data_IF_709796215771
#
_entry.id   IF_709796215771
#
_cell.length_a   1.000
_cell.length_b   1.000
_cell.length_c   1.000
_cell.angle_alpha   90.00
_cell.angle_beta   90.00
_cell.angle_gamma   90.00
#
_symmetry.space_group_name_H-M   'P 1'
#
loop_
_entity.id
_entity.type
_entity.pdbx_description
1 polymer ?
#
# COMPACT_ATOMS: atom_id res chain seq x y z
N UNK A 1 11.03 20.04 4.07
CA UNK A 1 10.50 19.05 4.30
C UNK A 1 10.54 18.09 3.21
N UNK A 2 10.86 16.53 3.36
CA UNK A 2 11.18 16.03 2.20
C UNK A 2 9.42 15.51 2.16
N UNK A 3 9.07 15.53 0.22
CA UNK A 3 7.38 15.39 -0.06
C UNK A 3 7.20 13.47 0.71
N UNK A 4 8.35 13.19 0.90
CA UNK A 4 7.96 11.69 0.59
C UNK A 4 7.57 11.24 1.92
N UNK A 5 8.95 11.51 3.20
CA UNK A 5 8.66 11.82 4.64
C UNK A 5 7.29 11.99 5.00
N UNK A 6 6.73 13.42 4.57
CA UNK A 6 5.48 13.37 5.05
C UNK A 6 4.32 12.28 4.63
N UNK A 7 4.25 12.22 3.29
CA UNK A 7 3.49 11.13 3.14
C UNK A 7 3.58 9.79 3.76
N UNK A 8 5.03 9.18 4.38
CA UNK A 8 4.87 8.33 5.06
C UNK A 8 4.22 8.60 6.28
N UNK A 9 4.66 9.50 6.73
CA UNK A 9 4.11 10.35 8.00
C UNK A 9 2.59 9.97 8.30
N UNK A 10 1.98 10.42 7.00
CA UNK A 10 0.43 10.48 7.01
C UNK A 10 -0.26 9.15 6.87
N UNK A 11 0.40 8.32 6.01
CA UNK A 11 0.00 7.11 6.08
C UNK A 11 -0.02 5.96 7.58
N UNK A 12 1.32 6.56 7.64
CA UNK A 12 1.05 5.53 9.47
C UNK A 12 -0.07 5.97 10.22
N UNK A 13 -0.36 7.60 10.45
CA UNK A 13 -1.14 8.02 10.95
C UNK A 13 -2.80 7.28 11.13
N UNK A 14 -2.99 7.35 9.39
CA UNK A 14 -4.30 6.57 8.71
C UNK A 14 -4.11 5.30 9.01
N UNK A 15 -2.80 4.05 9.08
CA UNK A 15 -3.23 2.96 9.71
C UNK A 15 -3.07 2.99 11.38
N UNK A 16 -2.44 3.49 11.69
CA UNK A 16 -2.50 3.47 13.18
C UNK A 16 -1.13 2.85 13.73
N UNK A 17 -0.20 2.84 13.08
CA UNK A 17 1.12 2.12 13.10
C UNK A 17 2.41 3.30 13.86
N UNK A 18 3.01 2.88 14.54
CA UNK A 18 4.22 3.45 14.81
C UNK A 18 5.44 3.64 14.10
N UNK A 19 6.28 4.63 13.39
CA UNK A 19 7.36 4.49 12.99
C UNK A 19 8.33 3.39 13.96
N UNK A 20 8.66 2.91 14.50
CA UNK A 20 9.14 1.86 15.35
C UNK A 20 8.66 0.52 14.70
N UNK A 21 7.38 0.26 14.49
CA UNK A 21 6.56 -0.67 13.95
C UNK A 21 7.16 -1.15 12.48
N UNK A 22 7.32 0.34 12.17
CA UNK A 22 7.47 0.04 10.40
C UNK A 22 9.01 -0.20 10.43
N UNK A 23 9.67 0.33 11.26
CA UNK A 23 11.55 0.50 10.86
C UNK A 23 11.49 -1.14 11.24
N UNK A 24 10.90 -1.93 12.45
CA UNK A 24 11.25 -3.62 12.98
C UNK A 24 10.37 -4.42 11.20
N UNK A 25 9.43 -3.92 11.39
CA UNK A 25 8.19 -4.72 9.93
C UNK A 25 9.57 -4.79 8.54
N UNK A 26 10.41 -3.45 8.27
CA UNK A 26 11.29 -3.52 7.03
C UNK A 26 12.54 -3.93 7.23
N UNK A 27 13.26 -4.92 8.46
CA UNK A 27 14.67 -4.30 9.20
C UNK A 27 15.35 -3.78 8.97
N UNK A 28 14.67 -2.76 8.80
CA UNK A 28 15.68 -1.19 8.44
C UNK A 28 15.82 -0.42 10.55
N UNK A 29 17.00 0.07 10.34
CA UNK A 29 17.34 0.41 11.88
C UNK A 29 16.35 2.10 11.93
N UNK A 30 16.03 1.96 13.23
CA UNK A 30 15.20 2.90 13.44
C UNK A 30 15.19 4.31 13.47
N UNK A 31 16.84 4.29 13.87
CA UNK A 31 17.84 5.98 13.66
C UNK A 31 17.53 6.24 11.77
N UNK A 32 18.07 4.81 11.09
CA UNK A 32 18.03 5.29 9.56
C UNK A 32 16.18 5.48 8.82
N UNK A 33 15.37 4.44 9.27
CA UNK A 33 14.05 5.36 9.19
C UNK A 33 13.62 6.40 9.37
N UNK A 34 13.93 7.01 10.42
CA UNK A 34 13.80 8.30 11.08
C UNK A 34 14.46 9.80 10.31
N UNK A 35 15.72 9.15 10.16
CA UNK A 35 16.21 10.28 8.91
C UNK A 35 16.02 10.08 7.54
N UNK A 36 15.43 9.27 7.08
CA UNK A 36 14.61 9.05 5.95
C UNK A 36 13.76 9.78 5.85
N UNK A 37 12.98 9.81 6.73
CA UNK A 37 11.41 10.57 6.99
C UNK A 37 11.30 11.77 7.26
N UNK A 38 12.48 12.81 7.87
CA UNK A 38 13.09 13.56 8.11
C UNK A 38 13.29 14.25 7.23
N UNK A 39 13.83 13.55 5.85
CA UNK A 39 15.04 13.93 4.51
C UNK A 39 16.99 14.07 4.88
N UNK A 40 17.10 13.68 5.99
CA UNK A 40 18.38 13.91 6.39
C UNK A 40 19.27 12.37 5.39
N UNK A 41 18.70 11.17 4.88
CA UNK A 41 18.89 10.29 4.52
C UNK A 41 17.96 10.03 2.83
N UNK A 42 18.28 9.33 1.86
CA UNK A 42 17.48 8.80 1.29
C UNK A 42 17.00 7.73 1.08
N UNK A 43 15.47 7.46 0.93
CA UNK A 43 15.17 5.68 0.77
C UNK A 43 15.98 5.77 -0.42
N UNK A 44 16.68 3.99 -0.35
CA UNK A 44 16.75 3.67 -1.87
C UNK A 44 14.88 2.87 -2.47
N UNK A 45 15.39 2.40 -3.86
CA UNK A 45 13.57 2.27 -4.26
C UNK A 45 13.29 0.89 -3.56
N UNK A 46 14.06 0.02 -3.29
CA UNK A 46 14.02 -1.05 -2.43
C UNK A 46 12.56 -0.51 -1.19
N UNK A 47 13.24 0.32 -0.72
CA UNK A 47 13.28 0.49 0.78
C UNK A 47 12.09 1.66 0.69
N UNK A 48 11.89 2.20 -0.18
CA UNK A 48 10.49 2.52 -0.72
C UNK A 48 9.16 1.90 -1.49
N UNK A 49 9.88 0.81 -2.11
CA UNK A 49 8.90 -0.14 -2.22
C UNK A 49 8.47 -1.26 -1.02
N UNK A 50 9.42 -1.55 -0.01
CA UNK A 50 8.80 -2.26 1.21
C UNK A 50 8.08 -1.29 2.35
N UNK A 51 8.56 0.11 2.06
CA UNK A 51 7.72 0.85 2.47
C UNK A 51 5.55 0.95 1.94
N UNK A 52 5.96 0.89 0.93
CA UNK A 52 4.61 0.79 0.17
C UNK A 52 4.19 -0.21 0.26
N UNK A 53 4.61 -1.46 0.61
CA UNK A 53 3.97 -2.50 0.42
C UNK A 53 3.35 -2.55 2.16
N UNK A 54 4.39 -2.12 2.98
CA UNK A 54 3.58 -2.34 4.70
C UNK A 54 2.63 -1.23 5.27
N UNK A 55 2.66 0.03 4.38
CA UNK A 55 1.89 0.61 4.63
C UNK A 55 0.67 0.61 3.99
N UNK A 56 0.45 -0.48 2.63
CA UNK A 56 -0.53 -0.84 1.51
C UNK A 56 -1.06 0.48 1.17
N UNK A 57 -0.35 0.72 0.23
CA UNK A 57 -0.54 2.35 -0.58
C UNK A 57 0.36 2.30 -1.93
N UNK A 58 0.06 3.13 -2.69
CA UNK A 58 0.57 2.87 -4.19
C UNK A 58 2.13 3.93 -4.00
N UNK A 59 3.02 3.07 -4.32
CA UNK A 59 4.87 3.07 -4.70
C UNK A 59 4.42 4.80 -5.38
N UNK A 60 3.45 4.79 -6.15
CA UNK A 60 3.52 6.30 -7.39
C UNK A 60 3.14 6.96 -6.48
N UNK A 61 2.05 7.13 -5.76
CA UNK A 61 1.55 7.96 -4.58
C UNK A 61 2.41 8.27 -3.58
N UNK A 62 3.32 7.57 -2.97
CA UNK A 62 4.26 7.89 -1.89
C UNK A 62 5.46 8.46 -2.31
N UNK A 63 5.79 8.33 -4.05
CA UNK A 63 6.87 8.94 -4.31
C UNK A 63 6.39 10.40 -4.90
N UNK A 64 5.30 10.21 -6.16
CA UNK A 64 5.06 11.65 -6.87
C UNK A 64 3.53 12.41 -6.01
N UNK A 65 3.11 11.63 -4.62
CA UNK A 65 1.59 12.38 -4.24
C UNK A 65 0.34 12.39 -5.21
N UNK A 66 1.01 11.52 -6.71
CA UNK A 66 -0.39 11.49 -7.55
C UNK A 66 -1.10 9.85 -7.14
N UNK A 67 -2.27 9.62 -7.41
CA UNK A 67 -2.75 8.40 -7.53
C UNK A 67 -2.36 7.62 -8.57
N UNK A 68 -2.18 6.38 -8.56
CA UNK A 68 -2.14 5.56 -9.27
C UNK A 68 -3.08 5.66 -10.26
N UNK A 69 -2.80 6.00 -11.48
CA UNK A 69 -4.32 6.04 -12.72
C UNK A 69 -4.61 4.77 -13.10
N UNK A 70 -3.76 3.41 -12.68
CA UNK A 70 -4.04 2.46 -13.06
C UNK A 70 -4.29 1.48 -11.55
N UNK A 71 -5.17 2.22 -10.44
CA UNK A 71 -5.41 1.80 -8.97
C UNK A 71 -6.48 0.55 -9.49
N UNK A 72 -6.46 -0.61 -8.86
CA UNK A 72 -7.72 -1.27 -9.32
C UNK A 72 -8.67 -0.85 -7.56
N UNK A 73 -9.76 -0.98 -7.75
CA UNK A 73 -10.45 -1.20 -6.75
C UNK A 73 -11.91 -2.09 -7.02
N UNK A 74 -11.72 -3.50 -6.09
CA UNK A 74 -12.71 -4.32 -6.32
C UNK A 74 -13.69 -4.21 -5.47
N UNK A 75 -14.81 -4.28 -5.66
CA UNK A 75 -16.32 -4.25 -4.89
C UNK A 75 -17.18 -5.39 -5.29
N UNK A 76 -16.96 -6.27 -3.83
CA UNK A 76 -17.48 -7.58 -3.78
C UNK A 76 -18.94 -7.36 -3.04
N UNK A 77 -20.15 -8.49 -3.56
CA UNK A 77 -20.85 -8.05 -2.55
C UNK A 77 -20.56 -9.12 -1.53
N UNK A 78 -20.62 -8.98 -0.37
CA UNK A 78 -20.81 -9.60 0.93
C UNK A 78 -22.16 -10.46 1.54
N UNK A 79 -22.40 -11.97 1.46
CA UNK A 79 -22.95 -12.79 1.98
C UNK A 79 -23.39 -12.06 4.03
N UNK A 80 -24.06 -12.26 3.84
CA UNK A 80 -24.79 -12.28 5.46
C UNK A 80 -24.78 -13.50 6.03
N UNK A 81 -24.51 -14.12 7.02
CA UNK A 81 -24.13 -15.08 7.61
C UNK A 81 -25.27 -15.01 9.11
N UNK A 82 -26.54 -15.65 9.04
CA UNK A 82 -27.31 -14.93 10.33
C UNK A 82 -27.31 -15.59 10.96
N UNK A 83 -25.84 -16.99 11.17
CA UNK A 83 -25.82 -17.29 12.52
C UNK A 83 -24.82 -17.10 13.17
N UNK A 84 -23.65 -16.56 12.37
CA UNK A 84 -22.44 -16.22 13.15
C UNK A 84 -22.29 -13.99 13.01
N UNK A 85 -23.85 -13.53 12.57
CA UNK A 85 -24.10 -12.04 12.38
C UNK A 85 -22.92 -11.91 11.58
N UNK A 86 -22.21 -12.42 10.64
CA UNK A 86 -21.15 -11.63 9.81
C UNK A 86 -20.76 -11.69 8.59
N UNK A 87 -20.43 -10.48 7.98
CA UNK A 87 -20.44 -10.33 7.04
C UNK A 87 -19.37 -11.38 6.17
N UNK A 88 -19.26 -12.24 5.13
CA UNK A 88 -18.58 -12.57 4.70
C UNK A 88 -18.41 -12.27 3.02
N UNK A 89 -17.16 -12.30 2.46
CA UNK A 89 -16.68 -12.29 0.32
C UNK A 89 -15.86 -13.39 0.50
N UNK A 90 -15.76 -14.17 0.07
CA UNK A 90 -15.23 -15.71 -0.27
C UNK A 90 -14.45 -15.00 -1.94
N UNK A 91 -13.37 -14.55 -1.55
CA UNK A 91 -12.77 -13.98 -3.67
C UNK A 91 -11.61 -14.88 -3.77
N UNK A 92 -11.55 -15.68 -2.48
CA UNK A 92 -10.50 -16.67 -3.23
C UNK A 92 -10.67 -17.68 -4.84
N UNK A 93 -11.81 -17.95 -4.98
CA UNK A 93 -12.30 -18.45 -6.33
C UNK A 93 -12.01 -17.38 -7.42
N UNK A 94 -12.14 -15.84 -7.24
CA UNK A 94 -12.33 -15.44 -8.24
C UNK A 94 -11.21 -14.46 -8.16
N UNK A 95 -10.01 -14.93 -8.09
CA UNK A 95 -8.77 -13.99 -7.87
C UNK A 95 -8.16 -14.21 -8.95
N UNK A 96 -7.96 -15.49 -9.59
CA UNK A 96 -7.46 -15.52 -10.74
C UNK A 96 -8.09 -14.97 -12.28
N UNK A 97 -9.28 -14.73 -12.13
CA UNK A 97 -10.53 -14.09 -12.86
C UNK A 97 -9.86 -12.27 -12.92
N UNK A 98 -9.99 -11.75 -11.67
CA UNK A 98 -9.43 -10.79 -11.30
C UNK A 98 -8.01 -10.48 -11.45
N UNK A 99 -7.12 -10.98 -11.45
CA UNK A 99 -5.85 -10.61 -12.11
C UNK A 99 -5.76 -10.92 -13.18
N UNK A 100 -6.62 -11.31 -13.90
CA UNK A 100 -6.44 -11.74 -15.70
C UNK A 100 -7.17 -10.37 -16.20
N UNK A 101 -8.63 -9.86 -15.31
CA UNK A 101 -8.89 -8.25 -16.05
C UNK A 101 -8.01 -7.20 -15.71
N UNK A 102 -7.51 -7.25 -14.64
CA UNK A 102 -6.57 -6.16 -14.60
C UNK A 102 -5.26 -6.32 -15.74
N UNK A 103 -4.96 -7.84 -15.87
CA UNK A 103 -3.97 -7.16 -16.59
C UNK A 103 -4.12 -7.11 -17.93
N UNK A 104 -5.22 -7.90 -18.41
CA UNK A 104 -5.99 -7.36 -19.67
C UNK A 104 -5.90 -5.39 -20.06
N UNK A 105 -6.78 -5.09 -18.93
CA UNK A 105 -6.96 -3.44 -18.62
C UNK A 105 -5.68 -2.92 -18.72
N UNK A 106 -4.56 -2.80 -18.06
CA UNK A 106 -3.35 -2.35 -18.10
C UNK A 106 -3.07 -2.27 -19.84
N UNK A 107 -2.45 -3.61 -20.10
CA UNK A 107 -2.12 -4.00 -21.74
C UNK A 107 -2.99 -3.04 -22.87
N UNK A 108 -4.73 -2.92 -22.70
CA UNK A 108 -5.13 -2.11 -23.20
C UNK A 108 -4.94 -0.60 -23.36
N UNK A 109 -4.34 -0.54 -22.25
CA UNK A 109 -4.13 1.25 -21.99
C UNK A 109 -2.63 1.17 -22.54
N UNK A 110 -1.65 0.70 -22.91
CA UNK A 110 -0.49 0.52 -23.03
C UNK A 110 -0.02 0.43 -25.01
N UNK A 111 -1.43 0.11 -25.29
CA UNK A 111 -1.47 0.01 -27.22
C UNK A 111 -1.71 0.95 -27.97
#
# INVERSE_FOLDING_TARGET
MDAIGTRVKEALGRRGLSQVELARSLDLGESALSKSINGNRAFSAVELAEVANRLDVSMRWLVTGEPDPYEVRILARHDYDRSSRSYSCDVSGDRETLESIVLLYRQAQLA
#
